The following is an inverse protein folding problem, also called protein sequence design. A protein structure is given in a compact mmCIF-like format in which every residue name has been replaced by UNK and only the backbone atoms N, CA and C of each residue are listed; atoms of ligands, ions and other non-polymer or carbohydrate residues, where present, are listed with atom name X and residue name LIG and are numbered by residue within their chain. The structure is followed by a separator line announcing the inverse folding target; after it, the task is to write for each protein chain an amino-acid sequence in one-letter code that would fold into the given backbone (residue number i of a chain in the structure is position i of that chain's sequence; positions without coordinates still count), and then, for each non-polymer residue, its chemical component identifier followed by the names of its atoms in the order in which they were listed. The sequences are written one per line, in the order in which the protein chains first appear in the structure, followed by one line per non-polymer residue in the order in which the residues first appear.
data_IF_151113688875
#
_entry.id   IF_151113688875
#
_cell.length_a   1.000
_cell.length_b   1.000
_cell.length_c   1.000
_cell.angle_alpha   90.00
_cell.angle_beta   90.00
_cell.angle_gamma   90.00
#
_symmetry.space_group_name_H-M   'P 1'
#
loop_
_entity.id
_entity.type
_entity.pdbx_description
1 polymer ?
#
# COMPACT_ATOMS: atom_id res chain seq x y z
N UNK A 1 9.55 24.11 5.62
CA UNK A 1 7.83 23.76 4.63
C UNK A 1 7.68 22.20 5.41
N UNK A 2 7.99 21.02 5.15
CA UNK A 2 7.71 19.64 6.06
C UNK A 2 7.23 19.92 7.14
N UNK A 3 7.62 20.38 7.83
CA UNK A 3 7.61 20.65 9.38
C UNK A 3 5.94 21.35 9.06
N UNK A 4 5.68 22.61 8.62
CA UNK A 4 4.62 23.14 9.07
C UNK A 4 3.61 22.16 8.43
N UNK A 5 4.16 21.46 7.03
CA UNK A 5 2.46 20.60 6.85
C UNK A 5 2.26 19.33 7.17
N UNK A 6 3.60 18.81 7.80
CA UNK A 6 3.37 17.75 9.09
C UNK A 6 2.57 18.35 10.27
N UNK A 7 2.81 19.10 10.77
CA UNK A 7 2.06 19.87 12.31
C UNK A 7 0.44 20.16 11.46
N UNK A 8 0.42 20.58 10.31
CA UNK A 8 -0.95 20.60 9.97
C UNK A 8 -1.88 19.69 9.77
N UNK A 9 -1.06 18.41 9.33
CA UNK A 9 -2.20 17.28 9.24
C UNK A 9 -2.15 16.72 10.36
N UNK A 10 -1.11 16.84 11.46
CA UNK A 10 -1.55 16.23 12.52
C UNK A 10 -2.67 17.34 13.87
N UNK A 11 -2.48 18.32 13.58
CA UNK A 11 -3.49 19.12 14.29
C UNK A 11 -5.05 18.62 13.15
N UNK A 12 -5.36 18.64 12.19
CA UNK A 12 -6.64 18.55 11.40
C UNK A 12 -7.43 17.39 11.02
N UNK A 13 -6.36 16.76 11.13
CA UNK A 13 -6.59 14.88 10.63
C UNK A 13 -6.32 13.75 12.05
N UNK A 14 -5.42 14.17 12.25
CA UNK A 14 -4.55 13.17 13.04
C UNK A 14 -4.72 13.30 14.94
N UNK A 15 -5.61 14.25 14.89
CA UNK A 15 -5.38 14.56 16.80
C UNK A 15 -6.48 14.14 17.03
N UNK A 16 -6.05 13.69 18.81
CA UNK A 16 -6.98 12.55 19.47
C UNK A 16 -8.19 13.01 19.04
N UNK A 17 -8.63 14.01 19.22
CA UNK A 17 -9.97 14.93 18.62
C UNK A 17 -11.05 14.47 17.65
N UNK A 18 -10.04 14.79 16.19
CA UNK A 18 -10.47 14.27 15.50
C UNK A 18 -10.08 12.55 14.67
N UNK A 19 -9.48 12.09 15.70
CA UNK A 19 -9.73 10.65 15.63
C UNK A 19 -10.59 10.19 16.27
N UNK A 20 -11.05 10.71 17.45
CA UNK A 20 -12.59 10.09 18.13
C UNK A 20 -13.70 10.63 17.13
N UNK A 21 -13.86 12.04 16.50
CA UNK A 21 -14.72 12.52 15.50
C UNK A 21 -14.91 11.39 14.59
N UNK A 22 -14.08 11.17 13.51
CA UNK A 22 -14.15 9.99 12.71
C UNK A 22 -14.49 8.40 13.10
N UNK A 23 -14.89 8.29 14.60
CA UNK A 23 -14.91 6.81 15.17
C UNK A 23 -15.69 6.50 14.24
N UNK A 24 -16.82 6.95 13.67
CA UNK A 24 -18.51 6.73 13.39
C UNK A 24 -18.22 6.54 11.95
N UNK A 25 -17.45 7.25 11.07
CA UNK A 25 -17.04 6.03 10.28
C UNK A 25 -16.43 5.40 10.06
N UNK A 26 -15.12 4.74 11.05
CA UNK A 26 -14.06 3.85 10.81
C UNK A 26 -15.43 2.68 11.31
N UNK A 27 -16.58 2.47 12.34
CA UNK A 27 -17.22 1.73 12.35
C UNK A 27 -18.24 1.87 12.12
N UNK A 28 -18.84 2.23 10.86
CA UNK A 28 -19.43 2.34 9.33
C UNK A 28 -18.84 1.12 8.61
N UNK A 29 -18.01 1.89 8.31
CA UNK A 29 -17.33 1.35 7.09
C UNK A 29 -16.49 -0.45 7.50
N UNK A 30 -16.24 -0.64 9.07
CA UNK A 30 -16.22 -1.60 9.50
C UNK A 30 -17.25 -2.59 9.49
N UNK A 31 -18.55 -1.93 9.67
CA UNK A 31 -19.47 -2.58 10.23
C UNK A 31 -20.15 -3.17 8.32
N UNK A 32 -20.03 -2.28 7.68
CA UNK A 32 -20.08 -2.62 6.27
C UNK A 32 -19.04 -3.51 5.29
N UNK A 33 -18.18 -3.96 5.56
CA UNK A 33 -16.75 -4.62 4.96
C UNK A 33 -17.60 -6.14 5.78
N UNK A 34 -17.61 -6.44 7.59
CA UNK A 34 -18.31 -7.51 8.04
C UNK A 34 -19.19 -8.42 7.87
N UNK A 35 -19.94 -6.88 7.04
CA UNK A 35 -21.51 -7.83 6.48
C UNK A 35 -21.08 -8.20 4.84
N UNK A 36 -20.75 -7.73 4.37
CA UNK A 36 -20.05 -8.18 2.91
C UNK A 36 -19.65 -9.54 3.13
N UNK A 37 -18.82 -9.96 4.32
CA UNK A 37 -17.57 -10.81 4.49
C UNK A 37 -18.53 -12.27 4.75
N UNK A 38 -19.82 -11.39 5.83
CA UNK A 38 -20.85 -12.67 6.14
C UNK A 38 -21.63 -13.25 5.22
N UNK A 39 -21.90 -12.28 4.44
CA UNK A 39 -23.24 -12.82 3.17
C UNK A 39 -21.72 -13.75 2.19
N UNK A 40 -20.74 -13.37 2.04
CA UNK A 40 -19.71 -14.45 1.01
C UNK A 40 -19.61 -15.81 2.08
N UNK A 41 -19.49 -15.65 3.36
CA UNK A 41 -19.27 -16.65 4.28
C UNK A 41 -20.53 -17.64 3.90
N UNK A 42 -21.65 -16.91 4.05
CA UNK A 42 -22.84 -18.06 3.95
C UNK A 42 -23.16 -18.72 2.35
N UNK A 43 -22.27 -17.54 1.02
CA UNK A 43 -22.14 -18.22 -0.04
C UNK A 43 -21.13 -19.40 -0.18
N UNK A 44 -20.10 -19.47 0.98
CA UNK A 44 -19.23 -20.51 1.07
C UNK A 44 -18.24 -19.86 -0.41
N UNK A 45 -18.29 -18.40 -0.42
CA UNK A 45 -17.15 -17.60 -1.50
C UNK A 45 -16.04 -17.56 -1.49
N UNK A 46 -15.24 -17.64 -1.84
CA UNK A 46 -13.51 -17.43 -1.64
C UNK A 46 -13.64 -15.21 -1.43
N UNK A 47 -12.72 -14.77 -0.63
CA UNK A 47 -12.47 -13.60 -0.59
C UNK A 47 -11.32 -13.20 -0.85
N UNK A 48 -10.81 -12.22 -1.28
CA UNK A 48 -9.74 -11.65 -1.32
C UNK A 48 -9.59 -10.97 0.00
N UNK A 49 -8.96 -11.18 1.51
CA UNK A 49 -9.12 -10.19 2.10
C UNK A 49 -7.85 -8.60 2.17
N UNK A 50 -6.78 -9.18 1.69
CA UNK A 50 -5.88 -8.11 1.45
C UNK A 50 -6.44 -6.70 0.36
N UNK A 51 -7.19 -7.42 -0.51
CA UNK A 51 -8.02 -6.60 -1.40
C UNK A 51 -9.17 -5.63 -0.78
N UNK A 52 -9.83 -6.64 0.50
CA UNK A 52 -10.75 -6.05 1.40
C UNK A 52 -10.55 -4.97 2.46
N UNK A 53 -9.10 -5.06 2.52
CA UNK A 53 -8.92 -4.55 3.46
C UNK A 53 -8.44 -2.90 3.15
N UNK A 54 -7.63 -3.47 1.81
CA UNK A 54 -7.20 -2.20 0.84
C UNK A 54 -8.27 -1.36 0.92
N UNK A 55 -9.68 -1.50 0.39
CA UNK A 55 -10.81 -0.80 0.08
C UNK A 55 -11.49 -0.61 1.14
N UNK A 56 -11.43 -1.01 2.77
CA UNK A 56 -11.31 -0.45 3.38
C UNK A 56 -11.02 0.80 4.06
N UNK A 57 -9.63 0.62 4.18
CA UNK A 57 -8.69 1.89 4.26
C UNK A 57 -8.80 3.16 3.69
N UNK A 58 -9.05 2.86 2.04
CA UNK A 58 -9.30 3.77 0.88
C UNK A 58 -10.68 4.71 1.20
N UNK A 59 -11.70 3.92 1.80
CA UNK A 59 -13.10 4.47 2.00
C UNK A 59 -13.24 5.21 2.93
N UNK A 60 -12.57 4.82 4.04
CA UNK A 60 -12.37 5.44 5.37
C UNK A 60 -11.61 6.29 4.85
N UNK A 61 -10.58 6.59 4.45
CA UNK A 61 -9.31 7.88 4.14
C UNK A 61 -10.09 8.66 2.91
N UNK A 62 -10.69 8.38 2.20
CA UNK A 62 -11.37 9.65 1.28
C UNK A 62 -12.43 10.22 2.07
N UNK A 63 -13.06 9.82 2.91
CA UNK A 63 -14.25 10.07 3.73
C UNK A 63 -13.93 11.02 4.87
N UNK A 64 -12.74 10.76 5.48
CA UNK A 64 -12.14 11.55 6.13
C UNK A 64 -11.42 12.74 5.68
N UNK A 65 -10.59 12.57 4.78
CA UNK A 65 -9.85 13.64 4.28
C UNK A 65 -10.81 14.52 3.04
N UNK A 66 -11.94 13.66 2.33
CA UNK A 66 -12.87 14.59 0.70
C UNK A 66 -13.80 14.63 1.67
N UNK A 67 -14.18 14.40 2.70
CA UNK A 67 -16.10 14.14 2.34
C UNK A 67 -16.66 13.40 1.88
N UNK A 68 -16.32 12.51 1.01
CA UNK A 68 -16.96 11.55 -0.16
C UNK A 68 -16.82 10.02 0.16
N UNK A 69 -18.20 9.86 0.04
CA UNK A 69 -18.08 8.51 0.20
C UNK A 69 -17.99 7.64 -0.90
N UNK A 70 -16.55 6.44 -0.74
CA UNK A 70 -16.30 5.72 -1.77
C UNK A 70 -17.49 4.51 -2.46
N UNK A 71 -18.66 4.32 -1.56
CA UNK A 71 -19.72 3.42 -1.95
C UNK A 71 -21.09 4.43 -3.08
N UNK A 72 -21.25 5.79 -3.18
CA UNK A 72 -21.61 6.38 -3.47
C UNK A 72 -21.33 7.55 -4.36
N UNK A 73 -20.04 7.86 -4.88
CA UNK A 73 -19.52 8.45 -5.88
C UNK A 73 -19.59 8.07 -6.63
N UNK A 74 -20.27 8.50 -7.96
CA UNK A 74 -19.60 8.18 -9.06
C UNK A 74 -18.91 8.88 -9.83
N UNK A 75 -18.00 9.83 -8.89
CA UNK A 75 -16.85 10.65 -9.25
C UNK A 75 -15.30 9.83 -9.01
N UNK A 76 -15.49 8.64 -7.63
CA UNK A 76 -14.31 7.53 -7.81
C UNK A 76 -14.26 6.22 -8.39
N UNK A 77 -13.15 6.70 -9.35
CA UNK A 77 -12.70 5.38 -10.41
C UNK A 77 -11.90 4.81 -9.36
N UNK A 78 -12.47 2.82 -9.21
CA UNK A 78 -11.93 2.48 -8.49
C UNK A 78 -10.57 1.99 -9.04
N UNK A 79 -10.75 1.76 -10.42
CA UNK A 79 -9.84 0.97 -12.18
C UNK A 79 -8.54 2.29 -11.33
N UNK A 80 -8.82 3.46 -11.43
CA UNK A 80 -7.98 4.22 -11.67
C UNK A 80 -7.07 4.14 -9.78
N UNK A 81 -8.09 4.02 -9.04
CA UNK A 81 -7.30 4.30 -7.54
C UNK A 81 -6.46 2.87 -7.60
N UNK A 82 -6.97 1.72 -8.29
CA UNK A 82 -5.71 0.87 -7.92
C UNK A 82 -4.48 0.99 -9.03
N UNK A 83 -4.67 1.75 -10.40
CA UNK A 83 -3.65 1.79 -10.93
C UNK A 83 -2.99 3.22 -10.55
N UNK A 84 -3.31 4.00 -9.65
CA UNK A 84 -2.23 4.73 -9.12
C UNK A 84 -1.31 4.23 -7.96
N UNK A 85 -2.10 3.18 -7.36
CA UNK A 85 -1.86 2.72 -6.00
C UNK A 85 -0.50 1.70 -6.24
N UNK A 86 -0.66 0.89 -7.76
CA UNK A 86 -0.04 -0.11 -7.76
C UNK A 86 1.21 1.01 -8.63
N UNK A 87 1.06 2.21 -9.41
CA UNK A 87 2.15 2.78 -9.38
C UNK A 87 2.76 3.55 -8.76
N UNK A 88 2.79 3.55 -7.58
CA UNK A 88 3.07 4.24 -6.29
C UNK A 88 4.35 3.44 -5.47
N UNK A 89 3.24 2.33 -5.45
CA UNK A 89 4.39 0.53 -4.81
C UNK A 89 5.43 0.25 -5.61
N UNK A 90 4.99 0.48 -7.40
CA UNK A 90 6.19 0.05 -8.49
C UNK A 90 7.21 1.04 -8.06
N UNK A 91 6.78 2.70 -7.77
CA UNK A 91 7.36 3.51 -7.55
C UNK A 91 8.32 3.22 -6.60
N UNK A 92 7.71 3.05 -5.30
CA UNK A 92 8.11 2.48 -3.92
C UNK A 92 9.35 1.74 -3.45
N UNK A 93 8.97 0.58 -4.87
CA UNK A 93 9.83 -0.81 -4.91
C UNK A 93 10.91 -0.37 -5.74
N UNK A 94 10.73 0.24 -6.73
CA UNK A 94 12.02 0.59 -7.32
C UNK A 94 13.07 1.66 -6.84
N UNK A 95 12.89 2.29 -5.61
CA UNK A 95 13.78 2.42 -4.34
C UNK A 95 14.75 1.20 -4.13
N UNK A 96 15.82 1.07 -4.84
CA UNK A 96 16.74 -0.28 -4.66
C UNK A 96 17.45 -0.30 -3.42
N UNK A 97 17.99 -1.57 -3.01
CA UNK A 97 19.01 -1.61 -2.04
C UNK A 97 20.12 -0.64 -2.34
N UNK A 98 20.15 -0.44 -3.33
CA UNK A 98 21.56 0.31 -3.35
C UNK A 98 21.38 2.40 -3.20
N UNK A 99 20.07 2.38 -3.32
CA UNK A 99 19.51 3.86 -2.49
C UNK A 99 19.47 3.93 -1.04
N UNK A 100 19.46 2.71 -0.47
CA UNK A 100 19.78 2.59 0.90
C UNK A 100 20.61 2.37 1.16
N UNK A 101 22.12 1.60 0.35
CA UNK A 101 23.57 1.12 0.73
C UNK A 101 24.53 1.56 -0.21
N UNK A 102 24.86 3.09 -0.14
CA UNK A 102 25.70 3.52 -1.88
C UNK A 102 26.76 3.45 -1.27
N UNK A 103 26.99 1.76 -0.89
CA UNK A 103 28.53 1.40 -0.22
C UNK A 103 29.27 0.55 -1.59
N UNK A 104 30.05 1.11 -2.03
CA UNK A 104 30.79 0.18 -3.02
C UNK A 104 31.06 -0.84 -2.48
N UNK A 105 30.79 -2.22 -2.53
CA UNK A 105 31.20 -3.49 -2.65
C UNK A 105 30.22 -4.74 -2.06
N UNK A 106 28.81 -4.29 -1.64
CA UNK A 106 27.56 -4.99 -2.34
C UNK A 106 27.42 -5.75 -3.37
N UNK A 107 27.98 -4.94 -4.49
CA UNK A 107 27.92 -6.27 -5.91
C UNK A 107 28.04 -7.62 -5.62
N UNK A 108 29.67 -7.08 -5.18
CA UNK A 108 30.37 -8.27 -4.99
C UNK A 108 29.75 -9.31 -3.97
N UNK A 109 28.90 -9.48 -2.93
CA UNK A 109 28.39 -9.90 -1.93
C UNK A 109 27.31 -10.53 -2.57
N UNK A 110 26.27 -9.76 -3.33
CA UNK A 110 25.14 -10.13 -4.07
C UNK A 110 25.53 -11.46 -5.00
N UNK A 111 26.56 -11.21 -5.65
CA UNK A 111 27.24 -12.23 -6.81
C UNK A 111 27.14 -13.43 -6.09
N UNK A 112 27.71 -13.45 -4.72
CA UNK A 112 28.15 -14.72 -3.87
C UNK A 112 27.31 -15.43 -3.31
N UNK A 113 26.36 -14.71 -2.93
CA UNK A 113 25.08 -15.33 -2.58
C UNK A 113 23.76 -15.82 -3.23
N UNK A 114 23.99 -14.96 -4.66
CA UNK A 114 23.17 -15.41 -5.95
C UNK A 114 23.63 -16.77 -6.53
N UNK A 115 24.71 -17.06 -6.32
CA UNK A 115 25.72 -18.30 -6.54
C UNK A 115 25.63 -18.37 -7.97
N UNK A 116 26.23 -17.37 -8.33
CA UNK A 116 26.63 -17.72 -9.95
C UNK A 116 27.67 -17.68 -10.15
N UNK A 117 28.23 -18.96 -9.83
CA UNK A 117 29.33 -19.63 -10.18
C UNK A 117 29.50 -20.24 -11.74
N UNK A 118 29.84 -18.91 -12.70
CA UNK A 118 30.40 -19.37 -14.13
C UNK A 118 31.81 -19.80 -14.12
N UNK A 119 31.38 -21.12 -14.55
CA UNK A 119 32.51 -22.21 -14.49
C UNK A 119 33.10 -21.81 -15.70
N UNK A 120 34.36 -20.89 -16.10
CA UNK A 120 34.91 -21.28 -17.41
C UNK A 120 35.79 -21.09 -17.15
N UNK A 121 36.34 -22.30 -16.64
CA UNK A 121 37.47 -23.37 -16.73
C UNK A 121 37.53 -23.45 -18.64
N UNK A 122 38.11 -22.97 -19.78
CA UNK A 122 39.03 -23.55 -20.26
C UNK A 122 39.25 -24.60 -21.38
N UNK A 123 38.82 -24.49 -22.56
CA UNK A 123 38.83 -25.23 -23.66
C UNK A 123 38.66 -24.27 -24.80
N UNK A 124 39.93 -23.82 -25.52
CA UNK A 124 40.87 -24.40 -26.69
C UNK A 124 42.03 -23.59 -26.70
N UNK A 125 43.03 -23.29 -26.16
CA UNK A 125 44.28 -24.31 -27.56
C UNK A 125 44.00 -24.16 -29.08
N UNK A 126 43.91 -22.63 -29.19
CA UNK A 126 44.53 -22.50 -30.84
C UNK A 126 44.24 -20.83 -30.97
#
# INVERSE_FOLDING_TARGET
EWKERRKLAVRELFCLKKVQYFRHIREEECNFLVKKLSESAVCGSAVDLSKALFWLTASILFRVAFGQNFNESKFIDKEKIEELVFEAETALGSFTCSDFFPIAGLGWLVDWLSGQHKDSTMFSLF
#
